data_IF_766597625539
#
_entry.id   IF_766597625539
#
_cell.length_a   1.000
_cell.length_b   1.000
_cell.length_c   1.000
_cell.angle_alpha   90.00
_cell.angle_beta   90.00
_cell.angle_gamma   90.00
#
_symmetry.space_group_name_H-M   'P 1'
#
loop_
_entity.id
_entity.type
_entity.pdbx_description
1 polymer ?
#
# COMPACT_ATOMS: atom_id res chain seq x y z
N UNK A 1 -8.64 -18.29 -18.91
CA UNK A 1 -8.14 -18.53 -17.90
C UNK A 1 -9.04 -18.73 -17.20
N UNK A 2 -9.43 -19.52 -16.53
CA UNK A 2 -10.43 -20.01 -15.66
C UNK A 2 -10.18 -19.09 -14.89
N UNK A 3 -11.61 -18.40 -14.07
CA UNK A 3 -11.88 -17.64 -13.02
C UNK A 3 -10.90 -18.09 -11.91
N UNK A 4 -11.08 -19.37 -11.19
CA UNK A 4 -10.58 -20.38 -10.12
C UNK A 4 -9.14 -19.92 -10.53
N UNK A 5 -8.25 -19.90 -11.07
CA UNK A 5 -6.86 -19.71 -11.15
C UNK A 5 -6.65 -18.45 -11.44
N UNK A 6 -7.51 -17.54 -11.79
CA UNK A 6 -7.03 -16.09 -11.93
C UNK A 6 -7.21 -15.74 -10.09
N UNK A 7 -8.73 -15.86 -9.27
CA UNK A 7 -8.89 -16.22 -8.34
C UNK A 7 -7.58 -16.25 -7.01
N UNK A 8 -7.02 -17.33 -7.24
CA UNK A 8 -5.57 -18.07 -6.35
C UNK A 8 -4.91 -17.47 -6.80
N UNK A 9 -4.64 -16.78 -8.12
CA UNK A 9 -3.36 -15.93 -8.84
C UNK A 9 -3.21 -14.69 -7.92
N UNK A 10 -4.13 -13.85 -7.69
CA UNK A 10 -4.80 -12.40 -7.03
C UNK A 10 -4.77 -12.73 -5.63
N UNK A 11 -5.36 -13.68 -5.22
CA UNK A 11 -5.69 -13.90 -4.00
C UNK A 11 -3.95 -14.52 -2.97
N UNK A 12 -3.38 -15.18 -3.62
CA UNK A 12 -1.93 -15.20 -3.43
C UNK A 12 -0.83 -14.11 -3.29
N UNK A 13 -0.97 -13.17 -4.31
CA UNK A 13 -0.16 -11.98 -4.73
C UNK A 13 -0.68 -10.81 -3.44
N UNK A 14 -2.31 -10.92 -3.24
CA UNK A 14 -2.39 -9.46 -2.30
C UNK A 14 -2.00 -9.93 -0.69
N UNK A 15 -2.39 -11.66 -0.30
CA UNK A 15 -1.44 -11.90 1.09
C UNK A 15 -0.33 -11.64 1.43
N UNK A 16 0.22 -12.01 -0.05
CA UNK A 16 2.16 -11.85 0.09
C UNK A 16 1.87 -10.41 0.50
N UNK A 17 1.59 -9.70 -0.44
CA UNK A 17 1.53 -8.13 -0.71
C UNK A 17 1.34 -7.75 1.02
N UNK A 18 0.26 -7.70 1.84
CA UNK A 18 -0.18 -7.44 3.04
C UNK A 18 1.06 -8.17 4.06
N UNK A 19 1.19 -8.95 3.74
CA UNK A 19 2.59 -9.46 4.74
C UNK A 19 3.52 -8.29 4.56
N UNK A 20 4.37 -8.94 3.32
CA UNK A 20 5.10 -7.31 3.21
C UNK A 20 5.34 -5.89 4.03
N UNK A 21 3.78 -5.75 3.75
CA UNK A 21 3.53 -4.32 4.43
C UNK A 21 3.25 -4.34 5.35
N UNK A 22 2.45 -5.08 6.37
CA UNK A 22 2.59 -5.19 7.49
C UNK A 22 4.23 -5.34 8.32
N UNK A 23 5.05 -6.42 7.61
CA UNK A 23 6.11 -6.39 8.15
C UNK A 23 6.96 -4.97 8.03
N UNK A 24 7.39 -4.24 6.88
CA UNK A 24 7.69 -2.67 6.79
C UNK A 24 6.92 -2.23 7.36
N UNK A 25 5.86 -1.72 7.68
CA UNK A 25 5.09 -0.72 8.84
C UNK A 25 6.04 -1.04 10.33
N UNK A 26 6.09 -2.22 10.68
CA UNK A 26 6.36 -2.43 12.05
C UNK A 26 7.46 -2.19 12.02
N UNK A 27 8.65 -2.44 10.99
CA UNK A 27 10.24 -2.24 11.16
C UNK A 27 10.41 -0.37 11.47
N UNK A 28 9.34 -0.38 10.96
CA UNK A 28 9.58 1.61 10.69
C UNK A 28 9.05 1.99 11.81
N UNK A 29 8.22 1.55 12.30
CA UNK A 29 7.55 1.91 13.82
C UNK A 29 8.76 1.59 15.12
N UNK A 30 8.97 0.41 14.94
CA UNK A 30 10.59 0.37 15.37
C UNK A 30 11.25 1.10 15.71
N UNK A 31 11.79 1.85 13.98
CA UNK A 31 13.34 2.91 13.89
C UNK A 31 12.16 3.96 14.13
N UNK A 32 11.02 4.46 14.21
CA UNK A 32 10.82 5.75 14.33
C UNK A 32 10.10 6.07 16.53
N UNK A 33 11.15 4.90 16.95
CA UNK A 33 11.22 5.66 18.18
C UNK A 33 12.61 6.76 18.25
N UNK A 34 12.30 7.96 18.97
CA UNK A 34 13.02 9.29 18.90
C UNK A 34 14.37 8.57 19.67
N UNK A 35 15.27 8.32 18.54
CA UNK A 35 16.61 7.89 18.69
C UNK A 35 16.74 9.53 19.47
N UNK A 36 17.42 9.20 21.32
CA UNK A 36 17.72 10.43 21.70
C UNK A 36 19.16 10.63 21.22
N UNK A 37 18.87 11.81 20.10
CA UNK A 37 19.83 12.14 19.76
C UNK A 37 20.99 12.51 20.54
N UNK A 38 21.99 12.19 20.54
CA UNK A 38 23.20 12.96 21.47
C UNK A 38 23.24 14.37 21.67
N UNK A 39 22.38 15.33 21.75
CA UNK A 39 22.77 16.53 20.94
C UNK A 39 24.22 17.22 21.27
N UNK A 40 24.56 16.76 21.87
CA UNK A 40 26.24 16.78 22.09
C UNK A 40 26.94 17.11 20.84
N UNK A 41 26.63 16.24 19.99
CA UNK A 41 27.56 15.51 18.71
C UNK A 41 27.02 16.16 17.76
N UNK A 42 25.54 16.55 17.65
CA UNK A 42 25.52 17.00 16.03
C UNK A 42 24.97 18.15 16.35
N UNK A 43 26.01 18.94 14.80
CA UNK A 43 25.82 20.41 14.74
C UNK A 43 24.16 20.66 13.90
N UNK A 44 23.97 22.10 13.82
CA UNK A 44 22.63 22.15 13.58
C UNK A 44 22.07 21.82 12.13
N UNK A 45 23.38 21.57 11.51
CA UNK A 45 23.03 21.33 10.07
C UNK A 45 22.55 19.59 10.25
N UNK A 46 23.17 19.25 11.09
CA UNK A 46 22.63 17.47 11.28
C UNK A 46 21.01 17.11 12.24
N UNK A 47 20.38 18.31 12.80
CA UNK A 47 19.46 18.87 12.94
C UNK A 47 18.28 18.70 12.46
N UNK A 48 18.74 19.39 10.87
CA UNK A 48 17.67 19.72 9.92
C UNK A 48 17.65 18.29 9.33
N UNK A 49 18.63 17.75 8.39
CA UNK A 49 19.21 16.54 8.12
C UNK A 49 17.72 15.70 9.02
N UNK A 50 18.09 15.50 10.26
CA UNK A 50 17.30 14.57 11.08
C UNK A 50 15.58 14.74 10.63
N UNK A 51 15.49 15.73 10.72
CA UNK A 51 13.84 16.36 10.96
C UNK A 51 13.21 16.24 9.62
N UNK A 52 13.79 16.10 8.29
CA UNK A 52 13.98 15.99 6.96
C UNK A 52 13.46 14.38 6.44
N UNK A 53 14.24 13.52 7.41
CA UNK A 53 14.31 12.21 7.12
C UNK A 53 13.21 11.85 7.71
N UNK A 54 13.06 12.26 9.51
CA UNK A 54 11.87 11.86 10.04
C UNK A 54 10.58 12.58 9.04
N UNK A 55 9.97 14.00 8.31
CA UNK A 55 9.39 14.34 7.80
C UNK A 55 9.39 13.09 6.62
N UNK A 56 10.14 12.30 5.87
CA UNK A 56 10.15 11.45 4.95
C UNK A 56 9.78 9.79 4.94
N UNK A 57 10.41 9.75 6.47
CA UNK A 57 9.60 8.42 6.94
C UNK A 57 8.51 8.29 7.15
N UNK A 58 7.99 9.26 7.79
CA UNK A 58 6.39 9.95 8.44
C UNK A 58 5.24 9.74 7.07
N UNK A 59 5.47 10.16 5.66
CA UNK A 59 5.47 10.47 4.54
C UNK A 59 5.40 8.59 3.89
N UNK A 60 6.49 8.36 3.82
CA UNK A 60 6.12 6.68 3.89
C UNK A 60 5.69 6.00 4.38
N UNK A 61 5.83 5.87 5.68
CA UNK A 61 4.81 4.99 6.27
C UNK A 61 3.57 5.37 6.30
N UNK A 62 2.61 6.69 6.13
CA UNK A 62 1.73 6.64 5.44
C UNK A 62 1.24 6.32 4.58
N UNK A 63 1.70 6.44 2.80
CA UNK A 63 1.98 5.23 2.03
C UNK A 63 1.41 4.22 2.17
N UNK A 64 2.46 3.47 2.86
CA UNK A 64 2.01 1.89 3.41
C UNK A 64 0.99 1.71 3.89
N UNK A 65 0.92 2.54 4.89
CA UNK A 65 -0.60 2.52 5.34
C UNK A 65 -1.59 2.04 4.86
N UNK A 66 -1.76 3.05 3.44
CA UNK A 66 -2.68 3.45 2.82
C UNK A 66 -2.90 2.07 1.79
N UNK A 67 -1.60 1.34 1.58
CA UNK A 67 -1.55 0.37 0.58
C UNK A 67 -2.02 -0.44 0.96
N UNK A 68 -2.02 -0.77 2.39
CA UNK A 68 -2.40 -2.17 3.08
C UNK A 68 -3.68 -1.93 3.15
N UNK A 69 -4.13 -0.86 3.52
CA UNK A 69 -6.12 -0.57 3.41
C UNK A 69 -6.29 -1.14 2.06
N UNK A 70 -5.66 -0.66 1.12
CA UNK A 70 -5.91 -1.03 -0.37
C UNK A 70 -5.86 -2.44 -0.47
N UNK A 71 -5.30 -3.13 -0.15
CA UNK A 71 -4.88 -4.41 -0.12
C UNK A 71 -5.91 -5.15 0.54
N UNK A 72 -6.51 -4.71 1.60
CA UNK A 72 -7.33 -5.58 2.62
C UNK A 72 -8.57 -5.46 2.50
N UNK A 73 -8.60 -4.03 1.49
CA UNK A 73 -9.86 -3.96 0.73
C UNK A 73 -10.63 -4.90 -0.27
N UNK A 74 -9.38 -4.82 -1.26
CA UNK A 74 -9.06 -6.05 -2.57
C UNK A 74 -9.53 -6.97 -2.20
N UNK A 75 -8.99 -7.99 -1.03
CA UNK A 75 -8.72 -9.30 -0.65
C UNK A 75 -10.29 -9.59 0.05
N UNK A 76 -11.06 -9.00 0.77
CA UNK A 76 -12.46 -8.55 1.23
C UNK A 76 -13.31 -8.72 0.43
N UNK A 77 -13.19 -7.90 -1.10
CA UNK A 77 -14.23 -8.08 -2.38
C UNK A 77 -13.16 -10.00 -2.79
N UNK A 78 -12.22 -9.81 -3.18
CA UNK A 78 -12.50 -11.80 -3.18
C UNK A 78 -13.08 -12.47 -2.25
N UNK A 79 -13.23 -12.05 -1.40
CA UNK A 79 -14.15 -13.14 -0.57
C UNK A 79 -15.37 -12.91 -0.77
N UNK A 80 -16.04 -11.98 -1.74
CA UNK A 80 -17.57 -11.46 -1.61
C UNK A 80 -17.83 -11.33 -2.70
N UNK A 81 -16.89 -12.47 -3.57
CA UNK A 81 -16.93 -12.10 -4.85
C UNK A 81 -16.89 -11.00 -6.20
N UNK A 82 -16.88 -9.78 -5.41
CA UNK A 82 -16.10 -8.27 -5.85
C UNK A 82 -15.46 -8.26 -6.55
N UNK A 83 -14.50 -9.10 -6.56
CA UNK A 83 -13.40 -8.55 -6.80
C UNK A 83 -13.26 -8.47 -8.71
N UNK A 84 -12.29 -7.43 -8.98
CA UNK A 84 -12.09 -7.46 -10.42
C UNK A 84 -12.93 -6.52 -11.11
N UNK A 85 -13.84 -5.74 -10.65
CA UNK A 85 -15.08 -4.97 -10.65
C UNK A 85 -14.90 -2.77 -10.22
N UNK A 86 -15.10 -2.29 -11.00
CA UNK A 86 -14.45 -1.22 -10.36
C UNK A 86 -15.79 -0.84 -9.45
N UNK A 87 -15.50 -0.60 -7.97
CA UNK A 87 -16.31 0.42 -7.29
C UNK A 87 -17.24 1.36 -7.63
N UNK A 88 -16.96 1.95 -8.60
CA UNK A 88 -17.50 3.63 -9.00
C UNK A 88 -18.44 2.65 -10.03
N UNK A 89 -18.41 2.37 -11.27
CA UNK A 89 -19.27 1.89 -12.26
C UNK A 89 -19.33 0.42 -12.38
N UNK A 90 -19.06 -0.60 -11.47
CA UNK A 90 -19.32 -1.81 -11.58
C UNK A 90 -18.61 -2.54 -12.83
N UNK A 91 -18.13 -1.98 -14.15
CA UNK A 91 -17.82 -2.20 -15.20
C UNK A 91 -16.62 -3.43 -14.92
N UNK A 92 -15.99 -4.24 -15.43
CA UNK A 92 -14.81 -4.88 -15.45
C UNK A 92 -13.71 -4.02 -15.21
N UNK A 93 -12.60 -4.27 -14.26
CA UNK A 93 -11.29 -3.58 -14.80
C UNK A 93 -10.18 -4.44 -15.36
N UNK A 94 -9.80 -4.22 -16.37
CA UNK A 94 -8.72 -4.60 -17.50
C UNK A 94 -7.69 -5.98 -16.53
N UNK A 95 -7.63 -6.95 -16.90
CA UNK A 95 -6.99 -7.96 -16.08
C UNK A 95 -5.67 -7.45 -16.25
N UNK A 96 -4.83 -7.22 -17.29
CA UNK A 96 -3.53 -6.16 -17.49
C UNK A 96 -3.77 -5.27 -16.46
N UNK A 97 -4.28 -4.42 -15.63
CA UNK A 97 -4.55 -3.33 -14.97
C UNK A 97 -4.23 -4.18 -13.71
N UNK A 98 -5.10 -5.24 -12.97
CA UNK A 98 -4.65 -6.19 -12.29
C UNK A 98 -3.57 -6.71 -11.92
N UNK A 99 -2.96 -7.52 -12.87
CA UNK A 99 -1.49 -7.62 -13.02
C UNK A 99 -0.59 -6.56 -12.48
N UNK A 100 -0.86 -5.56 -13.06
CA UNK A 100 -0.11 -4.58 -12.68
C UNK A 100 0.02 -3.88 -11.22
N UNK A 101 -1.69 -3.56 -11.03
CA UNK A 101 -2.20 -3.13 -9.69
C UNK A 101 -2.76 -4.31 -9.11
N UNK A 102 -2.93 -5.59 -8.37
CA UNK A 102 -3.83 -6.19 -7.79
C UNK A 102 -4.85 -5.57 -6.53
N UNK A 103 -4.69 -4.56 -6.23
CA UNK A 103 -5.12 -4.18 -4.89
C UNK A 103 -6.47 -2.79 -5.69
N UNK A 104 -5.98 -2.46 -7.21
CA UNK A 104 -7.15 -1.36 -7.95
C UNK A 104 -8.23 -1.71 -7.80
N UNK A 105 -9.15 -0.46 -7.43
CA UNK A 105 -10.44 -1.01 -7.33
C UNK A 105 -11.27 -0.27 -8.39
N UNK A 106 -10.34 0.81 -8.90
CA UNK A 106 -11.15 1.64 -10.24
C UNK A 106 -10.67 0.99 -11.85
N UNK A 107 -11.60 1.37 -12.46
CA UNK A 107 -11.23 1.51 -13.81
C UNK A 107 -10.55 2.42 -14.37
N UNK A 108 -9.52 2.44 -15.25
CA UNK A 108 -8.76 3.54 -15.74
C UNK A 108 -9.70 4.94 -16.07
N UNK A 109 -10.74 4.82 -16.63
CA UNK A 109 -11.55 5.66 -16.73
C UNK A 109 -11.75 6.59 -15.48
N UNK A 110 -12.69 5.68 -14.55
CA UNK A 110 -12.83 6.30 -12.84
C UNK A 110 -11.44 6.61 -12.43
N UNK A 111 -10.47 5.98 -12.64
CA UNK A 111 -9.20 6.37 -11.35
C UNK A 111 -8.73 7.70 -12.42
N UNK A 112 -8.57 8.44 -13.55
CA UNK A 112 -8.83 9.28 -14.06
C UNK A 112 -9.62 10.95 -13.90
N UNK A 113 -11.08 10.43 -13.28
CA UNK A 113 -12.18 11.22 -13.10
C UNK A 113 -11.85 11.62 -11.65
N UNK A 114 -11.63 10.65 -10.62
CA UNK A 114 -11.44 10.38 -9.00
C UNK A 114 -10.46 11.32 -8.83
N UNK A 115 -9.72 12.71 -9.31
CA UNK A 115 -9.20 13.23 -8.65
C UNK A 115 -9.77 14.29 -7.71
#
# INVERSE_FOLDING_TARGET
MDKNLQYKFFSRTLLKRRVELHGLINVANENARPVELDQSKVGRLSRMDAMQSQAMARETQRRRKLDLQKVEAAIKRLKDDEYGFCCICDNPIPEKRLEFDPATTTCVACASTAK
#
